data_IF_714104409991
#
_entry.id   IF_714104409991
#
_cell.length_a   1.000
_cell.length_b   1.000
_cell.length_c   1.000
_cell.angle_alpha   90.00
_cell.angle_beta   90.00
_cell.angle_gamma   90.00
#
_symmetry.space_group_name_H-M   'P 1'
#
loop_
_entity.id
_entity.type
_entity.pdbx_description
1 polymer ?
#
# COMPACT_ATOMS: atom_id res chain seq x y z
N UNK A 1 -0.72 -7.78 -2.87
CA UNK A 1 -0.74 -6.75 -2.14
C UNK A 1 0.28 -6.28 -1.50
N UNK A 2 0.35 -6.24 -0.23
CA UNK A 2 1.90 -6.23 0.20
C UNK A 2 3.32 -5.89 -0.45
N UNK A 3 3.61 -6.89 -0.76
CA UNK A 3 4.91 -7.23 -1.67
C UNK A 3 5.15 -6.10 -2.40
N UNK A 4 3.60 -6.42 -3.48
CA UNK A 4 3.85 -5.25 -4.76
C UNK A 4 3.85 -3.76 -3.83
N UNK A 5 3.63 -2.98 -2.79
CA UNK A 5 3.43 -1.99 -2.17
C UNK A 5 5.07 -1.82 -1.78
N UNK A 6 5.80 -2.93 -1.27
CA UNK A 6 6.98 -2.59 -1.00
C UNK A 6 7.68 -2.64 -1.83
N UNK A 7 7.30 -3.36 -3.07
CA UNK A 7 8.27 -3.31 -4.70
C UNK A 7 8.39 -2.03 -5.36
N UNK A 8 7.46 -1.09 -5.13
CA UNK A 8 7.21 -0.22 -5.85
C UNK A 8 7.78 0.76 -4.84
N UNK A 9 7.42 0.68 -3.32
CA UNK A 9 8.55 1.48 -2.78
C UNK A 9 9.77 1.99 -3.00
N UNK A 10 10.91 0.89 -2.98
CA UNK A 10 11.62 0.87 -3.00
C UNK A 10 11.93 0.75 -4.20
N UNK A 11 11.25 0.71 -5.57
CA UNK A 11 11.92 1.13 -6.98
C UNK A 11 11.59 2.75 -6.54
N UNK A 12 10.97 3.29 -5.99
CA UNK A 12 11.16 5.03 -5.81
C UNK A 12 12.12 5.36 -4.88
N UNK A 13 12.74 4.18 -4.50
CA UNK A 13 13.89 4.87 -3.27
C UNK A 13 13.33 4.80 -1.84
N UNK A 14 12.46 4.73 -1.62
CA UNK A 14 11.66 5.63 -0.68
C UNK A 14 12.06 4.61 0.90
N UNK A 15 12.30 5.12 2.34
CA UNK A 15 12.45 4.56 3.54
C UNK A 15 10.82 4.54 3.91
N UNK A 16 10.80 3.52 4.96
CA UNK A 16 9.56 3.00 5.00
C UNK A 16 9.36 4.66 6.24
N UNK A 17 10.10 5.58 6.72
CA UNK A 17 9.93 6.81 7.69
C UNK A 17 9.64 8.14 6.67
N UNK A 18 9.94 7.72 5.37
CA UNK A 18 9.43 8.77 4.37
C UNK A 18 7.83 8.75 4.61
N UNK A 19 7.78 7.50 3.95
CA UNK A 19 5.92 7.01 4.17
C UNK A 19 5.04 7.43 5.51
N UNK A 20 6.01 7.05 6.65
CA UNK A 20 5.11 7.51 7.85
C UNK A 20 5.32 9.14 7.72
N UNK A 21 6.05 9.85 7.46
CA UNK A 21 5.93 11.28 7.69
C UNK A 21 5.01 12.10 7.05
N UNK A 22 4.87 11.30 5.49
CA UNK A 22 4.03 11.53 4.65
C UNK A 22 2.15 11.42 5.17
N UNK A 23 2.15 10.42 5.38
CA UNK A 23 1.06 9.94 5.85
C UNK A 23 0.41 9.84 7.28
N UNK A 24 1.60 9.74 8.16
CA UNK A 24 0.91 9.87 9.49
C UNK A 24 1.10 8.75 10.29
N UNK A 25 0.68 7.35 9.41
CA UNK A 25 0.91 5.63 9.65
C UNK A 25 2.00 5.26 10.57
N UNK A 26 1.88 4.88 11.29
CA UNK A 26 3.14 4.71 12.25
C UNK A 26 4.71 3.36 11.15
N UNK A 27 5.62 3.22 11.27
CA UNK A 27 6.17 2.47 10.50
C UNK A 27 6.38 1.88 10.71
N UNK A 28 5.36 0.72 11.86
CA UNK A 28 5.57 -0.83 12.19
C UNK A 28 3.94 -0.93 11.66
N UNK A 29 3.15 -0.26 11.44
CA UNK A 29 2.02 -0.17 10.93
C UNK A 29 2.31 -0.25 9.40
N UNK A 30 3.14 0.89 8.59
CA UNK A 30 3.58 0.03 7.01
C UNK A 30 4.37 -0.82 7.22
N UNK A 31 5.14 -1.52 7.69
CA UNK A 31 6.26 -2.61 7.63
C UNK A 31 5.24 -3.72 8.14
N UNK A 32 3.98 -3.77 8.95
CA UNK A 32 3.46 -5.06 8.51
C UNK A 32 2.21 -5.00 7.96
N UNK A 33 1.68 -4.01 6.99
CA UNK A 33 0.83 -4.06 5.30
C UNK A 33 1.82 -4.44 4.35
N UNK A 34 3.38 -3.86 4.54
CA UNK A 34 4.12 -5.01 3.40
C UNK A 34 4.35 -6.11 3.25
N UNK A 35 4.52 -6.44 4.80
CA UNK A 35 4.76 -7.77 5.29
C UNK A 35 4.05 -8.94 4.73
N UNK A 36 2.44 -8.80 5.04
CA UNK A 36 1.35 -9.66 5.34
C UNK A 36 0.29 -9.00 4.89
N UNK A 37 -0.14 -7.82 4.59
CA UNK A 37 -1.52 -7.25 4.25
C UNK A 37 -2.32 -7.24 5.73
N UNK A 38 -2.12 -7.57 6.46
CA UNK A 38 -2.99 -7.60 8.34
C UNK A 38 -3.40 -6.43 8.50
N UNK A 39 -4.21 -5.95 8.49
CA UNK A 39 -4.99 -4.98 9.84
C UNK A 39 -4.68 -3.76 8.21
N UNK A 40 -5.11 -3.87 7.43
CA UNK A 40 -4.95 -2.65 6.40
C UNK A 40 -6.52 -2.47 5.96
N UNK A 41 -6.47 -1.27 6.31
CA UNK A 41 -7.93 -0.14 5.97
C UNK A 41 -7.79 -0.02 4.46
N UNK A 42 -9.01 0.37 4.36
CA UNK A 42 -8.89 1.21 2.05
C UNK A 42 -8.43 2.19 2.28
N UNK A 43 -8.75 3.17 3.62
CA UNK A 43 -8.26 4.32 3.61
C UNK A 43 -6.54 4.49 4.00
N UNK A 44 -6.02 3.57 4.95
CA UNK A 44 -4.68 3.66 4.86
C UNK A 44 -4.26 2.82 3.80
N UNK A 45 -4.65 2.06 2.71
CA UNK A 45 -3.66 1.71 1.45
C UNK A 45 -3.92 2.93 0.62
N UNK A 46 -5.35 3.74 0.29
CA UNK A 46 -5.05 4.72 -0.66
C UNK A 46 -4.26 5.60 0.10
N UNK A 47 -3.82 6.41 1.56
CA UNK A 47 -3.12 7.38 1.90
C UNK A 47 -1.64 7.05 1.25
N UNK A 48 -1.58 5.40 1.83
CA UNK A 48 -0.17 5.38 0.99
C UNK A 48 0.50 4.84 -0.11
N UNK A 49 -0.76 4.88 -1.05
CA UNK A 49 -0.79 4.58 -2.44
C UNK A 49 -0.36 5.99 -3.01
N UNK A 50 -0.97 6.67 -2.77
CA UNK A 50 -1.03 8.31 -2.86
C UNK A 50 0.57 8.60 -2.43
N UNK A 51 0.96 8.67 -1.51
CA UNK A 51 2.22 9.19 -0.77
C UNK A 51 3.43 8.57 -1.58
N UNK A 52 3.43 7.13 -2.73
CA UNK A 52 4.12 6.94 -2.66
C UNK A 52 4.34 6.80 -4.60
N UNK A 53 2.78 7.33 -4.78
CA UNK A 53 2.44 7.82 -6.13
C UNK A 53 2.15 6.19 -7.30
N UNK A 54 1.08 5.56 -6.44
CA UNK A 54 0.85 4.15 -7.36
C UNK A 54 -0.71 4.06 -6.95
N UNK A 55 -1.22 4.93 -6.51
CA UNK A 55 -3.08 4.91 -6.74
C UNK A 55 -3.83 4.37 -8.02
N UNK A 56 -3.01 4.25 -9.45
CA UNK A 56 -3.58 3.83 -10.27
C UNK A 56 -3.82 2.48 -9.99
N UNK A 57 -2.29 1.94 -9.91
CA UNK A 57 -2.26 0.46 -9.58
C UNK A 57 -3.08 0.32 -8.71
N UNK A 58 -2.80 0.46 -7.29
CA UNK A 58 -3.70 -0.07 -6.53
C UNK A 58 -5.28 -0.39 -6.49
N UNK A 59 -5.94 0.68 -7.48
CA UNK A 59 -7.46 0.46 -7.89
C UNK A 59 -7.79 -0.28 -8.76
N UNK A 60 -6.40 -0.33 -10.19
CA UNK A 60 -6.65 -1.66 -10.92
C UNK A 60 -6.33 -3.15 -10.63
N UNK A 61 -5.62 -2.84 -9.39
CA UNK A 61 -5.82 -4.13 -8.11
C UNK A 61 -6.79 -4.84 -7.39
N UNK A 62 -7.40 -3.42 -6.74
CA UNK A 62 -8.76 -4.01 -6.23
C UNK A 62 -9.75 -4.05 -6.74
N UNK A 63 -10.12 -3.68 -8.12
CA UNK A 63 -10.95 -3.87 -9.02
C UNK A 63 -11.11 -5.46 -9.31
N UNK A 64 -9.63 -5.67 -9.69
CA UNK A 64 -9.45 -7.18 -10.30
C UNK A 64 -9.63 -8.23 -9.58
N UNK A 65 -9.31 -7.32 -7.65
CA UNK A 65 -10.01 -8.60 -6.58
C UNK A 65 -11.30 -8.34 -6.75
N UNK A 66 -12.05 -7.53 -6.48
CA UNK A 66 -13.33 -7.26 -6.81
C UNK A 66 -14.23 -8.32 -7.16
N UNK A 67 -13.72 -8.06 -8.91
CA UNK A 67 -14.44 -8.97 -9.94
C UNK A 67 -13.96 -10.42 -9.76
N UNK A 68 -12.72 -10.91 -8.61
CA UNK A 68 -12.74 -12.70 -8.62
C UNK A 68 -13.66 -13.15 -7.93
N UNK A 69 -14.33 -12.28 -6.66
CA UNK A 69 -15.52 -12.75 -5.87
C UNK A 69 -16.63 -12.64 -6.25
N UNK A 70 -16.87 -12.28 -7.94
CA UNK A 70 -18.64 -13.10 -8.15
C UNK A 70 -18.59 -13.87 -8.98
N UNK A 71 -17.56 -15.04 -9.04
CA UNK A 71 -17.79 -16.76 -9.17
C UNK A 71 -18.02 -17.74 -8.10
#
# INVERSE_FOLDING_TARGET
MGSALRSFRKQKGLRITHISRATGISTQAISRMEANGRGITLENILRVGEAIGCTDFLMAHAIRLWRGDAQ
#
